data_IF_877916678685
#
_entry.id   IF_877916678685
#
_cell.length_a   1.000
_cell.length_b   1.000
_cell.length_c   1.000
_cell.angle_alpha   90.00
_cell.angle_beta   90.00
_cell.angle_gamma   90.00
#
_symmetry.space_group_name_H-M   'P 1'
#
loop_
_entity.id
_entity.type
_entity.pdbx_description
1 polymer ?
#
# COMPACT_ATOMS: atom_id res chain seq x y z
N UNK A 1 -30.55 -10.98 1.48
CA UNK A 1 -29.68 -11.25 3.17
C UNK A 1 -28.27 -11.96 2.38
N UNK A 2 -27.85 -12.93 1.84
CA UNK A 2 -26.61 -13.40 1.72
C UNK A 2 -25.96 -12.32 0.53
N UNK A 3 -26.46 -12.17 -0.33
CA UNK A 3 -25.77 -11.21 -1.65
C UNK A 3 -25.73 -9.77 -0.81
N UNK A 4 -26.87 -9.05 -0.05
CA UNK A 4 -26.27 -7.78 1.01
C UNK A 4 -25.04 -7.93 1.44
N UNK A 5 -25.14 -9.06 2.41
CA UNK A 5 -24.13 -8.93 3.11
C UNK A 5 -22.57 -9.32 2.83
N UNK A 6 -22.50 -9.29 1.49
CA UNK A 6 -21.44 -9.42 0.72
C UNK A 6 -21.57 -7.81 -0.27
N UNK A 7 -21.83 -7.48 -0.27
CA UNK A 7 -21.61 -6.36 -1.42
C UNK A 7 -21.72 -4.76 -0.45
N UNK A 8 -22.28 -4.83 1.15
CA UNK A 8 -21.77 -3.84 2.10
C UNK A 8 -20.56 -3.09 1.82
N UNK A 9 -19.57 -4.13 2.20
CA UNK A 9 -18.14 -4.04 2.75
C UNK A 9 -17.17 -2.93 0.79
N UNK A 10 -18.50 -3.73 -0.47
CA UNK A 10 -17.82 -3.26 -1.78
C UNK A 10 -17.77 -1.45 -1.68
N UNK A 11 -19.08 -1.56 -1.22
CA UNK A 11 -19.92 0.22 -1.50
C UNK A 11 -19.13 1.02 -0.59
N UNK A 12 -19.19 0.49 0.93
CA UNK A 12 -18.83 1.29 1.60
C UNK A 12 -16.36 1.77 1.52
N UNK A 13 -16.27 0.76 0.48
CA UNK A 13 -14.82 0.83 0.01
C UNK A 13 -14.89 2.23 -1.20
N UNK A 14 -16.02 1.68 -1.90
CA UNK A 14 -16.10 2.78 -3.21
C UNK A 14 -16.47 4.25 -2.50
N UNK A 15 -17.18 4.26 -1.96
CA UNK A 15 -17.60 5.75 -0.63
C UNK A 15 -16.51 6.28 -0.21
N UNK A 16 -15.13 5.33 0.68
CA UNK A 16 -14.21 6.17 1.15
C UNK A 16 -13.39 6.21 0.14
N UNK A 17 -13.19 5.88 -0.52
CA UNK A 17 -12.19 6.32 -1.82
C UNK A 17 -12.14 7.61 -2.60
N UNK A 18 -13.93 7.21 -2.66
CA UNK A 18 -14.88 9.04 -3.37
C UNK A 18 -14.43 10.08 -2.50
N UNK A 19 -14.64 9.65 -1.26
CA UNK A 19 -14.47 10.68 -0.09
C UNK A 19 -13.20 11.30 -0.40
N UNK A 20 -12.34 10.41 0.41
CA UNK A 20 -10.74 10.56 0.02
C UNK A 20 -10.65 12.08 -1.12
N UNK A 21 -10.75 11.10 -2.47
CA UNK A 21 -10.37 12.26 -3.12
C UNK A 21 -11.77 13.69 -3.31
N UNK A 22 -12.89 13.53 -3.03
CA UNK A 22 -13.87 14.69 -3.09
C UNK A 22 -13.49 15.59 -1.74
N UNK A 23 -12.96 15.12 -0.73
CA UNK A 23 -12.41 15.97 0.08
C UNK A 23 -11.32 16.64 -0.38
N UNK A 24 -10.36 16.28 -0.72
CA UNK A 24 -9.39 16.97 -1.34
C UNK A 24 -9.49 17.67 -2.32
N UNK A 25 -10.19 17.03 -3.62
CA UNK A 25 -10.92 18.59 -4.57
C UNK A 25 -11.25 19.69 -3.77
N UNK A 26 -12.20 19.31 -2.99
CA UNK A 26 -13.02 20.57 -2.09
C UNK A 26 -12.66 21.57 -1.27
N UNK A 27 -11.55 20.59 -0.42
CA UNK A 27 -10.10 21.94 0.41
C UNK A 27 -9.29 22.34 -0.44
N UNK A 28 -9.32 21.94 -1.70
CA UNK A 28 -8.08 21.91 -2.89
C UNK A 28 -6.58 21.44 -2.00
N UNK A 29 -6.63 20.14 -1.25
CA UNK A 29 -5.49 19.85 -0.46
C UNK A 29 -5.20 18.29 -1.19
N UNK A 30 -4.51 18.39 -2.07
CA UNK A 30 -3.67 16.83 -2.96
C UNK A 30 -2.96 16.11 -2.14
N UNK A 31 -2.56 16.55 -0.61
CA UNK A 31 -2.05 15.60 0.54
C UNK A 31 -2.66 14.66 0.87
N UNK A 32 -4.28 15.25 0.57
CA UNK A 32 -4.94 14.04 1.45
C UNK A 32 -5.13 13.00 0.87
N UNK A 33 -5.32 13.11 -0.60
CA UNK A 33 -5.15 11.47 -1.47
C UNK A 33 -3.86 11.00 -0.75
N UNK A 34 -4.42 10.16 -0.15
CA UNK A 34 -3.88 8.61 0.35
C UNK A 34 -3.73 7.62 -0.18
N UNK A 35 -3.29 7.17 -1.35
CA UNK A 35 -3.83 5.63 -1.96
C UNK A 35 -3.61 4.56 -1.07
N UNK A 36 -3.00 4.63 0.28
CA UNK A 36 -3.02 3.38 0.49
C UNK A 36 -4.40 3.29 1.93
N UNK A 37 -5.33 4.70 1.96
CA UNK A 37 -6.48 4.13 2.32
C UNK A 37 -7.41 3.11 1.40
N UNK A 38 -7.03 2.96 -0.05
CA UNK A 38 -7.30 2.29 -0.37
C UNK A 38 -6.81 0.45 -0.56
N UNK A 39 -5.87 0.54 -0.32
CA UNK A 39 -5.42 -0.74 0.33
C UNK A 39 -5.68 -1.00 1.67
N UNK A 40 -6.06 -0.04 2.58
CA UNK A 40 -6.39 -0.54 3.83
C UNK A 40 -7.80 -0.62 3.98
N UNK A 41 -8.36 -0.59 3.06
CA UNK A 41 -9.94 -0.85 3.26
C UNK A 41 -9.97 -2.21 2.12
N UNK A 42 -9.47 -2.95 1.07
CA UNK A 42 -9.27 -4.10 0.94
C UNK A 42 -8.87 -4.83 2.25
N UNK A 43 -8.18 -4.35 2.85
CA UNK A 43 -7.18 -5.78 3.25
C UNK A 43 -8.07 -5.56 4.63
N UNK A 44 -8.88 -4.60 5.38
CA UNK A 44 -9.98 -4.53 6.19
C UNK A 44 -11.56 -4.80 5.99
N UNK A 45 -11.52 -4.60 4.96
CA UNK A 45 -13.24 -4.82 4.52
C UNK A 45 -13.73 -5.95 3.74
N UNK A 46 -12.79 -6.11 2.89
CA UNK A 46 -12.65 -6.61 1.48
C UNK A 46 -12.24 -8.22 2.10
N UNK A 47 -11.20 -8.57 2.76
CA UNK A 47 -10.15 -9.26 2.79
C UNK A 47 -11.44 -10.43 3.46
N UNK A 48 -11.56 -12.25 3.21
CA UNK A 48 -12.39 -12.87 3.48
C UNK A 48 -11.37 -12.81 5.47
N UNK A 49 -10.36 -12.76 4.86
CA UNK A 49 -9.15 -12.95 6.22
C UNK A 49 -9.29 -11.97 6.97
N UNK A 50 -8.53 -11.21 8.22
CA UNK A 50 -7.30 -10.06 8.28
C UNK A 50 -6.07 -10.64 7.42
N UNK A 51 -5.54 -9.22 6.55
CA UNK A 51 -4.47 -9.53 5.95
C UNK A 51 -3.25 -9.66 6.95
N UNK A 52 -3.13 -8.44 7.89
CA UNK A 52 -2.29 -8.01 8.86
C UNK A 52 -2.74 -8.38 10.54
N UNK A 53 -1.59 -8.71 11.10
CA UNK A 53 -2.23 -8.65 12.58
C UNK A 53 -2.06 -7.83 13.28
N UNK A 54 -2.68 -7.42 13.81
CA UNK A 54 -2.68 -5.68 14.47
C UNK A 54 -4.15 -5.55 14.92
N UNK A 55 -3.45 -4.69 16.01
CA UNK A 55 -5.03 -4.45 16.84
C UNK A 55 -5.52 -3.08 16.36
N UNK A 56 -6.94 -2.30 16.10
CA UNK A 56 -7.54 -1.00 16.04
C UNK A 56 -6.59 -0.24 16.15
N UNK A 57 -6.18 -0.18 17.47
CA UNK A 57 -5.71 1.17 17.98
C UNK A 57 -4.16 1.04 17.29
N UNK A 58 -3.45 -0.01 17.15
CA UNK A 58 -2.21 -0.13 16.60
C UNK A 58 -2.02 0.29 15.51
N UNK A 59 -3.39 -0.09 14.42
CA UNK A 59 -3.70 0.78 13.10
C UNK A 59 -3.26 1.41 13.26
N UNK A 60 -4.27 2.82 14.35
CA UNK A 60 -4.24 4.04 13.96
C UNK A 60 -3.02 4.75 14.59
N UNK A 61 -1.90 4.15 15.54
CA UNK A 61 -0.81 4.71 15.41
C UNK A 61 0.23 4.56 14.83
N UNK A 62 0.32 3.39 14.22
CA UNK A 62 1.45 3.31 13.53
C UNK A 62 0.98 4.34 11.76
N UNK A 63 -0.12 4.28 11.98
CA UNK A 63 -0.26 5.58 10.82
C UNK A 63 0.27 6.81 11.23
N UNK A 64 -0.31 6.86 12.29
CA UNK A 64 0.12 8.29 12.55
C UNK A 64 1.54 8.83 13.18
N UNK A 65 2.14 7.60 13.53
CA UNK A 65 3.63 7.86 14.06
C UNK A 65 4.51 7.67 12.97
N UNK A 66 4.31 6.68 11.71
CA UNK A 66 4.81 6.74 10.50
C UNK A 66 5.04 8.08 9.83
N UNK A 67 3.60 8.42 9.48
CA UNK A 67 3.33 9.38 8.32
C UNK A 67 3.96 10.44 9.11
N UNK A 68 3.95 11.38 10.41
CA UNK A 68 4.67 12.07 11.48
C UNK A 68 5.85 12.08 10.66
N UNK A 69 7.02 10.83 10.79
CA UNK A 69 8.28 10.45 10.74
C UNK A 69 8.44 10.83 9.15
N UNK A 70 8.02 10.06 8.28
CA UNK A 70 7.98 10.86 6.99
C UNK A 70 8.08 12.26 6.72
N UNK A 71 6.88 12.80 6.95
CA UNK A 71 7.16 14.42 6.85
C UNK A 71 8.37 14.94 7.66
N UNK A 72 8.61 14.16 9.23
CA UNK A 72 9.67 14.98 9.73
C UNK A 72 11.16 14.87 8.99
N UNK A 73 11.12 13.54 8.31
CA UNK A 73 12.43 13.56 7.49
C UNK A 73 12.59 14.25 6.19
N UNK A 74 11.11 14.54 5.24
CA UNK A 74 11.91 15.48 4.34
C UNK A 74 11.54 16.91 5.33
N UNK A 75 10.97 17.25 5.67
CA UNK A 75 11.54 18.57 6.63
C UNK A 75 12.67 19.54 7.14
N UNK A 76 13.32 18.20 8.07
CA UNK A 76 14.21 18.45 8.90
C UNK A 76 15.53 18.08 8.72
N UNK A 77 15.89 16.62 7.75
CA UNK A 77 16.70 16.33 7.10
C UNK A 77 17.80 16.28 5.74
N UNK A 78 18.29 17.26 5.79
CA UNK A 78 19.11 16.99 4.17
C UNK A 78 19.92 16.34 3.83
N UNK A 79 19.16 15.19 3.73
CA UNK A 79 20.08 13.98 3.08
C UNK A 79 19.85 13.56 1.38
N UNK A 80 20.58 12.51 0.54
CA UNK A 80 20.25 11.99 -0.41
C UNK A 80 19.01 11.36 -0.37
N UNK A 81 18.10 11.13 -1.32
CA UNK A 81 16.85 10.57 -0.98
C UNK A 81 16.67 9.38 -0.96
N UNK A 82 18.03 8.29 -1.65
CA UNK A 82 18.10 6.73 -1.37
C UNK A 82 18.45 6.43 0.14
N UNK A 83 18.73 7.46 0.25
CA UNK A 83 19.67 7.67 1.58
C UNK A 83 17.93 7.66 2.98
N UNK A 84 17.28 8.47 2.63
CA UNK A 84 15.77 8.63 3.42
C UNK A 84 15.27 7.31 2.97
N UNK A 85 15.23 7.06 1.77
CA UNK A 85 14.44 5.76 2.11
C UNK A 85 14.89 4.63 2.63
N UNK A 86 16.66 4.44 2.68
CA UNK A 86 16.88 3.47 3.59
C UNK A 86 16.50 3.70 4.72
N UNK A 87 16.92 4.26 5.82
CA UNK A 87 16.71 4.99 6.97
C UNK A 87 14.53 4.65 7.00
N UNK A 88 13.89 5.44 6.26
CA UNK A 88 12.59 4.88 6.43
C UNK A 88 12.68 3.89 6.67
N UNK A 89 12.75 2.94 5.55
CA UNK A 89 12.45 1.03 5.75
C UNK A 89 12.92 0.22 7.20
N UNK A 90 14.63 0.86 7.40
CA UNK A 90 15.17 0.47 8.56
C UNK A 90 13.76 0.97 10.00
N UNK A 91 13.30 1.88 10.14
CA UNK A 91 12.69 2.83 11.31
C UNK A 91 11.61 1.96 11.48
N UNK A 92 10.62 1.81 9.81
CA UNK A 92 9.62 0.64 9.83
C UNK A 92 9.64 -0.88 10.03
N UNK A 93 10.81 -1.47 9.60
CA UNK A 93 11.21 -2.69 10.23
C UNK A 93 11.20 -2.87 11.82
N UNK A 94 11.83 -1.77 11.98
CA UNK A 94 12.08 -2.03 13.43
C UNK A 94 10.63 -2.02 14.33
N UNK A 95 9.75 -1.02 13.59
CA UNK A 95 8.77 -0.46 13.79
C UNK A 95 7.39 -1.50 14.30
N UNK A 96 7.65 -2.84 12.78
CA UNK A 96 6.51 -4.15 12.86
C UNK A 96 7.16 -5.24 14.14
N UNK A 97 8.15 -4.71 14.55
CA UNK A 97 8.97 -6.08 15.31
C UNK A 97 8.53 -5.18 17.00
N UNK A 98 8.76 -4.28 17.54
CA UNK A 98 8.19 -3.44 18.31
C UNK A 98 6.88 -3.53 18.49
N UNK A 99 6.60 -3.16 17.98
CA UNK A 99 4.70 -3.19 17.98
C UNK A 99 4.04 -4.59 17.67
N UNK A 100 4.77 -5.96 17.63
CA UNK A 100 4.37 -6.82 17.13
C UNK A 100 3.31 -7.40 16.29
N UNK A 101 3.35 -6.56 15.26
CA UNK A 101 2.33 -6.31 13.73
C UNK A 101 3.18 -6.96 12.86
N UNK A 102 2.16 -7.44 12.00
CA UNK A 102 2.50 -7.56 10.37
C UNK A 102 1.94 -6.23 9.50
N UNK A 103 1.98 -5.21 10.18
CA UNK A 103 0.86 -3.93 9.20
C UNK A 103 1.94 -3.27 8.28
N UNK A 104 2.32 -4.02 7.36
CA UNK A 104 3.17 -3.90 6.14
C UNK A 104 2.70 -1.91 5.77
N UNK A 105 1.52 -1.58 5.57
CA UNK A 105 1.02 -0.33 5.41
C UNK A 105 1.59 1.06 6.13
N UNK A 106 2.07 0.70 7.10
CA UNK A 106 2.95 1.40 7.64
C UNK A 106 4.74 1.85 7.09
N UNK A 107 4.69 1.11 6.46
CA UNK A 107 5.88 1.39 5.29
C UNK A 107 5.54 2.07 4.78
N UNK A 108 4.69 2.30 3.90
CA UNK A 108 3.71 2.93 2.85
C UNK A 108 3.64 4.64 3.29
N UNK A 109 3.14 4.36 4.48
CA UNK A 109 2.50 5.67 5.51
C UNK A 109 3.97 6.83 5.50
N UNK A 110 5.33 6.29 5.90
CA UNK A 110 6.78 6.54 6.03
C UNK A 110 6.98 7.14 4.75
N UNK A 111 6.95 6.43 3.99
CA UNK A 111 8.11 6.46 2.41
C UNK A 111 7.33 7.09 1.42
N UNK A 112 6.39 7.54 1.33
CA UNK A 112 5.12 8.43 0.48
C UNK A 112 5.19 9.52 0.83
N UNK A 113 5.53 10.38 1.89
CA UNK A 113 5.62 11.65 2.16
C UNK A 113 7.15 12.21 1.55
N UNK A 114 8.14 10.73 1.95
CA UNK A 114 9.99 11.12 1.28
C UNK A 114 9.84 11.33 -0.20
N UNK A 115 8.67 10.10 -1.10
CA UNK A 115 9.07 9.99 -2.63
C UNK A 115 8.01 11.55 -3.06
N UNK A 116 7.48 11.94 -2.56
CA UNK A 116 6.60 13.13 -2.73
C UNK A 116 7.10 14.49 -2.73
N UNK A 117 8.37 14.97 -1.73
CA UNK A 117 8.77 15.89 -1.05
C UNK A 117 7.74 16.70 -0.27
N UNK A 118 6.80 15.43 0.42
CA UNK A 118 5.55 16.50 1.14
C UNK A 118 5.95 17.06 2.41
N UNK A 119 6.34 18.44 2.89
CA UNK A 119 6.30 18.81 4.22
C UNK A 119 4.80 19.08 4.84
N UNK A 120 3.51 19.53 4.36
CA UNK A 120 2.40 19.73 5.11
C UNK A 120 1.96 18.43 6.15
N UNK A 121 1.69 18.94 7.22
CA UNK A 121 1.20 18.78 8.19
C UNK A 121 -0.44 18.11 7.69
N UNK A 122 -0.79 18.13 6.53
CA UNK A 122 -2.29 17.81 6.54
C UNK A 122 -2.03 15.93 5.79
N UNK A 123 -1.00 15.70 5.52
CA UNK A 123 -0.46 14.43 5.16
C UNK A 123 -0.64 13.52 6.59
N UNK A 124 0.12 13.31 7.23
CA UNK A 124 -0.59 12.96 8.71
C UNK A 124 -2.24 12.79 9.11
N UNK A 125 -2.43 13.93 9.47
CA UNK A 125 -3.91 14.72 9.96
C UNK A 125 -4.24 13.83 9.04
N UNK A 126 -4.85 13.77 7.68
CA UNK A 126 -5.93 13.03 6.95
C UNK A 126 -5.55 11.69 6.65
N UNK A 127 -4.37 10.91 7.09
CA UNK A 127 -3.88 9.78 6.87
C UNK A 127 -4.79 8.85 8.10
N UNK A 128 -4.41 9.63 9.38
CA UNK A 128 -4.96 9.54 10.49
C UNK A 128 -6.41 9.54 10.92
N UNK A 129 -6.74 10.39 10.31
CA UNK A 129 -8.74 10.46 10.24
C UNK A 129 -9.35 9.47 9.25
N UNK A 130 -8.90 9.02 8.21
CA UNK A 130 -9.44 7.99 7.52
C UNK A 130 -9.16 6.63 7.98
N UNK A 131 -8.11 6.44 8.73
CA UNK A 131 -7.68 5.47 9.51
C UNK A 131 -8.34 4.91 10.47
N UNK A 132 -9.66 6.25 10.85
CA UNK A 132 -9.72 6.32 12.41
C UNK A 132 -11.65 5.86 11.84
N UNK A 133 -11.73 6.48 10.62
CA UNK A 133 -12.85 5.41 9.94
C UNK A 133 -12.68 4.45 9.58
N UNK A 134 -11.94 3.80 8.94
CA UNK A 134 -11.28 2.19 9.18
C UNK A 134 -11.60 1.53 9.73
N UNK A 135 -10.99 1.95 11.19
CA UNK A 135 -11.13 1.29 12.08
C UNK A 135 -13.19 1.21 12.60
N UNK A 136 -13.50 2.52 12.87
CA UNK A 136 -14.85 1.99 13.27
C UNK A 136 -15.88 1.45 12.43
N UNK A 137 -15.70 1.64 10.67
CA UNK A 137 -16.40 1.24 10.20
C UNK A 137 -16.53 -0.49 10.37
N UNK A 138 -15.19 -1.12 10.26
CA UNK A 138 -14.27 -2.15 10.29
C UNK A 138 -15.23 -3.02 11.43
N UNK A 139 -15.20 -2.23 12.76
CA UNK A 139 -16.22 -2.48 14.26
C UNK A 139 -17.37 -2.89 13.72
N UNK A 140 -17.89 -1.41 13.17
CA UNK A 140 -19.45 -1.97 12.50
C UNK A 140 -19.36 -3.14 11.56
N UNK A 141 -18.76 -3.71 10.64
CA UNK A 141 -19.14 -4.25 9.93
C UNK A 141 -18.77 -6.12 10.31
N UNK A 142 -17.81 -5.98 11.34
CA UNK A 142 -17.95 -7.44 12.36
C UNK A 142 -18.91 -7.48 13.36
N UNK A 143 -19.60 -6.53 14.11
CA UNK A 143 -20.18 -6.60 15.25
C UNK A 143 -21.66 -6.71 14.07
N UNK A 144 -22.61 -6.63 13.24
CA UNK A 144 -23.35 -6.92 12.14
C UNK A 144 -22.79 -8.03 11.20
N UNK A 145 -21.62 -8.93 11.57
CA UNK A 145 -21.41 -10.12 10.70
C UNK A 145 -21.53 -9.61 9.67
N UNK A 146 -21.43 -8.59 8.91
CA UNK A 146 -20.73 -8.12 7.77
C UNK A 146 -19.24 -8.67 6.96
N UNK A 147 -18.96 -8.67 7.80
CA UNK A 147 -16.91 -9.24 7.51
C UNK A 147 -16.78 -10.25 8.71
N UNK A 148 -15.68 -10.91 8.95
CA UNK A 148 -15.15 -11.76 9.47
C UNK A 148 -14.51 -11.20 11.02
N UNK A 149 -14.70 -11.86 12.00
CA UNK A 149 -14.31 -11.23 13.76
C UNK A 149 -13.19 -11.65 13.26
N UNK A 150 -12.08 -10.46 13.79
CA UNK A 150 -10.92 -10.69 13.99
C UNK A 150 -10.52 -9.98 15.43
N UNK A 151 -9.70 -11.15 15.98
CA UNK A 151 -8.57 -10.73 17.49
C UNK A 151 -7.89 -10.94 17.33
N UNK A 152 -7.35 -9.62 17.71
CA UNK A 152 -5.40 -9.54 17.47
C UNK A 152 -4.68 -10.58 18.88
N UNK A 153 -3.99 -10.91 17.48
CA UNK A 153 -2.96 -11.83 18.58
C UNK A 153 -1.22 -11.53 18.29
N UNK A 154 -1.01 -10.96 19.02
CA UNK A 154 0.65 -10.54 18.70
C UNK A 154 1.45 -11.40 18.32
N UNK A 155 2.53 -10.96 17.27
CA UNK A 155 3.33 -11.97 16.56
C UNK A 155 4.22 -12.16 17.51
N UNK A 156 4.82 -13.51 17.84
CA UNK A 156 5.68 -13.82 18.08
C UNK A 156 6.86 -14.03 17.02
N UNK A 157 8.17 -13.46 16.63
CA UNK A 157 8.57 -13.30 16.05
C UNK A 157 9.98 -14.13 16.26
N UNK A 158 10.28 -14.57 15.26
CA UNK A 158 11.65 -15.62 15.71
C UNK A 158 12.68 -14.37 15.14
N UNK A 159 13.28 -13.52 16.32
CA UNK A 159 14.10 -12.53 15.87
C UNK A 159 15.47 -12.66 15.18
N UNK A 160 15.71 -13.97 14.50
CA UNK A 160 17.41 -14.37 14.22
C UNK A 160 16.82 -14.55 12.74
N UNK A 161 15.67 -15.33 12.47
CA UNK A 161 15.01 -14.97 11.05
C UNK A 161 14.96 -13.67 10.89
N UNK A 162 13.91 -13.06 11.40
CA UNK A 162 13.41 -11.82 11.19
C UNK A 162 14.23 -10.86 10.94
N UNK A 163 16.16 -10.61 11.51
CA UNK A 163 16.92 -9.82 11.46
C UNK A 163 17.24 -10.65 9.91
N UNK A 164 17.45 -11.59 9.30
CA UNK A 164 18.07 -12.25 7.87
C UNK A 164 16.95 -11.59 7.14
N UNK A 165 15.35 -11.83 7.55
CA UNK A 165 14.99 -11.51 6.31
C UNK A 165 14.65 -9.91 6.30
N UNK A 166 15.08 -9.16 7.25
CA UNK A 166 15.10 -7.58 7.08
C UNK A 166 16.57 -7.53 6.11
N UNK A 167 17.48 -7.85 6.55
CA UNK A 167 18.97 -7.70 5.79
C UNK A 167 18.98 -8.18 4.39
N UNK A 168 18.22 -9.31 4.19
CA UNK A 168 17.93 -9.51 2.78
C UNK A 168 17.26 -8.34 1.80
N UNK A 169 15.98 -8.01 2.41
CA UNK A 169 15.21 -6.91 2.15
C UNK A 169 15.81 -5.77 2.15
N UNK A 170 16.40 -5.26 3.09
CA UNK A 170 17.37 -3.84 3.13
C UNK A 170 18.01 -3.86 2.01
N UNK A 171 18.80 -5.03 1.76
CA UNK A 171 19.92 -5.17 0.45
C UNK A 171 19.09 -4.52 -0.99
N UNK A 172 18.06 -5.27 -1.14
CA UNK A 172 16.98 -5.15 -2.21
C UNK A 172 16.46 -3.49 -2.47
N UNK A 173 16.10 -3.17 -1.29
CA UNK A 173 15.58 -1.45 -0.95
C UNK A 173 16.80 -0.89 -1.79
N UNK A 174 17.89 -0.98 -0.79
CA UNK A 174 19.33 -0.35 -1.09
C UNK A 174 19.39 -0.22 -2.25
N UNK A 175 19.44 -1.43 -3.31
CA UNK A 175 19.68 -1.83 -4.98
C UNK A 175 18.58 -0.89 -5.32
N UNK A 176 17.25 -1.23 -5.33
CA UNK A 176 16.64 -0.22 -6.31
C UNK A 176 16.44 1.19 -5.55
N UNK A 177 16.94 1.46 -4.82
CA UNK A 177 16.62 3.15 -4.24
C UNK A 177 17.78 3.73 -5.24
N UNK A 178 18.98 3.20 -5.51
CA UNK A 178 20.13 3.65 -5.80
C UNK A 178 20.10 3.58 -7.29
N UNK A 179 19.12 2.64 -8.04
CA UNK A 179 18.76 3.00 -9.25
C UNK A 179 17.62 3.67 -9.73
N UNK A 180 16.61 3.96 -8.89
CA UNK A 180 15.99 4.70 -9.21
C UNK A 180 16.21 5.74 -9.05
N UNK A 181 17.53 6.18 -8.30
CA UNK A 181 17.75 7.69 -8.25
C UNK A 181 18.54 7.97 -9.24
N UNK A 182 19.57 6.90 -9.54
CA UNK A 182 20.60 7.49 -10.46
C UNK A 182 20.02 7.24 -12.61
N UNK A 183 18.87 7.09 -12.31
CA UNK A 183 18.02 6.51 -13.36
C UNK A 183 16.99 8.14 -13.55
N UNK A 184 16.98 8.39 -12.40
CA UNK A 184 15.94 9.44 -12.75
C UNK A 184 14.65 8.41 -12.10
N UNK A 185 14.22 7.44 -12.58
CA UNK A 185 12.96 6.66 -12.14
C UNK A 185 12.24 6.40 -10.93
N UNK A 186 11.82 7.25 -10.58
CA UNK A 186 11.60 7.31 -8.76
C UNK A 186 10.18 6.24 -8.02
N UNK A 187 9.46 5.74 -9.01
CA UNK A 187 8.34 5.35 -9.04
C UNK A 187 8.69 3.47 -9.28
N UNK A 188 10.14 3.62 -9.54
CA UNK A 188 10.46 1.95 -9.46
C UNK A 188 10.73 1.41 -8.27
N UNK A 189 10.66 2.66 -7.11
CA UNK A 189 10.57 2.35 -5.43
C UNK A 189 9.16 2.81 -4.63
N UNK A 190 7.86 2.98 -5.67
CA UNK A 190 6.80 3.65 -4.93
C UNK A 190 6.20 2.76 -4.01
N UNK A 191 5.93 3.31 -2.87
CA UNK A 191 5.23 2.63 -1.52
C UNK A 191 4.90 1.29 -1.77
N UNK A 192 3.61 1.26 -2.69
CA UNK A 192 2.93 0.35 -2.98
C UNK A 192 3.84 -0.76 -3.09
N UNK A 193 4.54 -0.71 -4.14
CA UNK A 193 5.51 -1.77 -4.38
C UNK A 193 6.47 -2.32 -3.60
N UNK A 194 7.00 -1.13 -2.63
CA UNK A 194 8.08 -2.06 -0.97
C UNK A 194 6.74 -2.36 -0.18
N UNK A 195 5.71 -1.80 -0.30
CA UNK A 195 4.50 -3.25 0.69
C UNK A 195 4.16 -4.33 -0.23
N UNK A 196 4.21 -4.40 -1.28
CA UNK A 196 3.78 -5.74 -1.91
C UNK A 196 5.42 -6.80 -2.15
N UNK A 197 6.66 -6.08 -1.74
CA UNK A 197 7.42 -6.81 -1.74
C UNK A 197 7.88 -7.27 -0.46
N UNK A 198 7.25 -6.58 0.54
CA UNK A 198 7.42 -7.03 1.78
C UNK A 198 6.45 -8.31 2.02
N UNK A 199 5.20 -7.88 1.76
CA UNK A 199 4.00 -8.97 1.59
C UNK A 199 4.68 -10.56 1.03
N UNK A 200 5.46 -10.38 -0.37
CA UNK A 200 5.35 -11.46 -1.43
C UNK A 200 6.81 -12.61 0.08
N UNK A 201 7.68 -11.58 0.16
CA UNK A 201 8.64 -11.89 0.76
C UNK A 201 8.61 -12.57 1.90
N UNK A 202 7.67 -12.36 2.36
CA UNK A 202 6.80 -13.24 3.52
C UNK A 202 6.60 -14.25 3.79
N UNK A 203 6.45 -15.11 5.04
CA UNK A 203 5.72 -15.82 4.75
C UNK A 203 4.23 -16.47 4.50
N UNK A 204 3.91 -16.00 3.43
CA UNK A 204 2.44 -15.73 2.78
C UNK A 204 2.81 -17.07 1.28
N UNK A 205 3.08 -18.24 1.64
CA UNK A 205 3.35 -18.89 0.17
C UNK A 205 1.67 -19.09 -0.44
N UNK A 206 0.53 -19.18 -0.03
CA UNK A 206 -0.55 -18.86 -0.88
C UNK A 206 -0.18 -17.32 -2.25
N UNK A 207 -0.13 -16.05 -1.44
CA UNK A 207 0.50 -15.05 -2.11
C UNK A 207 0.86 -15.11 -2.85
N UNK A 208 2.62 -15.80 -2.40
CA UNK A 208 3.59 -16.08 -3.57
C UNK A 208 3.53 -16.78 -4.77
N UNK A 209 2.46 -18.27 -4.44
CA UNK A 209 1.76 -18.94 -5.28
C UNK A 209 1.15 -18.44 -6.62
N UNK A 210 0.17 -16.85 -6.46
CA UNK A 210 -0.49 -16.31 -7.15
C UNK A 210 0.24 -14.75 -8.04
N UNK A 211 1.51 -15.06 -7.97
CA UNK A 211 2.63 -14.00 -8.03
C UNK A 211 1.93 -13.49 -9.80
N UNK A 212 2.10 -14.60 -10.59
CA UNK A 212 2.13 -14.18 -12.03
C UNK A 212 0.36 -13.52 -12.04
N UNK A 213 -0.47 -14.20 -11.48
CA UNK A 213 -1.62 -13.69 -11.40
C UNK A 213 -1.54 -11.76 -10.98
N UNK A 214 -1.00 -11.83 -9.76
CA UNK A 214 -0.96 -10.85 -9.45
C UNK A 214 -0.35 -9.46 -10.12
N UNK A 215 0.86 -9.78 -10.45
CA UNK A 215 1.63 -9.32 -11.79
C UNK A 215 0.91 -8.56 -12.98
N UNK A 216 -0.47 -9.80 -13.76
CA UNK A 216 -0.99 -9.01 -14.65
C UNK A 216 -2.04 -8.14 -13.82
N UNK A 217 -2.50 -8.55 -13.25
CA UNK A 217 -4.12 -7.34 -12.38
C UNK A 217 -3.23 -6.20 -12.10
N UNK A 218 -1.50 -6.45 -11.40
CA UNK A 218 -1.35 -4.91 -11.16
C UNK A 218 -0.99 -4.12 -12.19
N UNK A 219 -0.65 -4.51 -13.54
CA UNK A 219 -0.28 -3.59 -14.49
C UNK A 219 -1.34 -3.24 -15.27
N UNK A 220 -2.39 -3.92 -15.50
CA UNK A 220 -3.81 -3.93 -15.88
C UNK A 220 -4.25 -2.56 -15.26
N UNK A 221 -4.29 -2.56 -13.68
CA UNK A 221 -5.10 -1.90 -13.16
C UNK A 221 -3.82 -0.50 -12.83
N UNK A 222 -2.84 -0.59 -13.02
CA UNK A 222 -1.94 0.40 -13.15
C UNK A 222 -1.90 1.51 -14.70
N UNK A 223 -2.30 0.77 -15.70
CA UNK A 223 -2.56 0.76 -16.95
C UNK A 223 -4.27 1.89 -17.19
N UNK A 224 -4.81 1.46 -16.15
CA UNK A 224 -5.97 1.98 -16.66
C UNK A 224 -6.21 2.83 -15.64
N UNK A 225 -5.87 2.98 -14.17
CA UNK A 225 -5.86 4.44 -13.75
C UNK A 225 -5.02 5.57 -14.08
N UNK A 226 -3.85 4.93 -14.45
CA UNK A 226 -2.45 6.21 -15.46
C UNK A 226 -3.40 6.96 -16.66
N UNK A 227 -4.07 6.02 -17.29
CA UNK A 227 -4.32 6.28 -19.06
C UNK A 227 -5.82 7.05 -18.37
N UNK A 228 -6.70 6.60 -17.57
CA UNK A 228 -7.91 7.22 -17.19
C UNK A 228 -7.73 8.70 -17.17
N UNK A 229 -6.85 8.70 -15.72
CA UNK A 229 -6.74 10.19 -15.69
C UNK A 229 -5.84 10.95 -16.45
N UNK A 230 -5.12 10.42 -17.48
CA UNK A 230 -4.62 11.10 -18.81
C UNK A 230 -5.64 11.41 -19.26
N UNK A 231 -6.52 10.65 -20.01
CA UNK A 231 -7.29 11.22 -21.13
C UNK A 231 -8.86 12.08 -20.31
N UNK A 232 -9.00 11.48 -19.31
CA UNK A 232 -10.49 11.88 -19.15
C UNK A 232 -10.51 13.56 -17.88
N UNK A 233 -9.76 12.93 -17.30
CA UNK A 233 -9.16 14.52 -16.50
C UNK A 233 -8.18 15.54 -16.93
N UNK A 234 -6.96 14.96 -17.81
CA UNK A 234 -6.34 15.89 -18.47
C UNK A 234 -6.55 16.24 -19.42
N UNK A 235 -7.23 15.52 -20.69
CA UNK A 235 -7.12 15.83 -21.89
C UNK A 235 -8.79 16.21 -21.94
N UNK A 236 -9.59 15.32 -20.99
CA UNK A 236 -10.86 15.45 -21.49
C UNK A 236 -12.13 16.77 -20.01
N UNK A 237 -11.06 17.49 -19.37
CA UNK A 237 -11.20 17.93 -17.86
C UNK A 237 -12.23 17.34 -17.58
N UNK A 238 -12.69 16.30 -17.32
CA UNK A 238 -13.34 15.51 -16.45
C UNK A 238 -12.98 15.54 -14.67
N UNK A 239 -14.17 16.32 -14.04
CA UNK A 239 -13.35 15.81 -12.48
C UNK A 239 -12.84 14.86 -12.26
N UNK A 240 -11.64 14.88 -11.25
CA UNK A 240 -10.38 13.59 -10.63
C UNK A 240 -11.92 12.47 -10.38
N UNK A 241 -12.81 13.40 -9.14
CA UNK A 241 -13.59 12.50 -8.27
C UNK A 241 -14.20 11.41 -9.51
N UNK A 242 -14.67 12.05 -10.79
CA UNK A 242 -15.36 10.83 -11.75
C UNK A 242 -14.37 9.89 -12.12
N UNK A 243 -13.67 10.62 -12.54
CA UNK A 243 -12.27 9.35 -13.06
C UNK A 243 -12.30 8.13 -11.81
N UNK A 244 -11.72 8.94 -10.47
CA UNK A 244 -11.48 7.52 -9.62
C UNK A 244 -12.78 7.13 -9.05
N UNK A 245 -13.79 7.76 -9.21
CA UNK A 245 -14.89 7.04 -8.76
C UNK A 245 -14.96 5.65 -10.18
N UNK A 246 -14.69 5.88 -11.43
CA UNK A 246 -14.84 4.58 -12.17
C UNK A 246 -13.65 3.66 -12.29
N UNK A 247 -12.60 4.04 -12.27
CA UNK A 247 -10.88 3.42 -11.65
C UNK A 247 -11.41 2.49 -10.16
N UNK A 248 -12.17 3.02 -9.42
CA UNK A 248 -12.40 2.54 -8.20
C UNK A 248 -13.58 1.46 -8.50
N UNK A 249 -14.28 1.59 -9.47
CA UNK A 249 -15.63 0.74 -9.49
C UNK A 249 -14.80 -0.81 -10.42
N UNK A 250 -13.81 -0.07 -11.01
CA UNK A 250 -13.67 -1.37 -12.05
C UNK A 250 -12.49 -2.05 -10.91
N UNK A 251 -11.73 -1.27 -10.34
CA UNK A 251 -10.73 -1.96 -9.28
C UNK A 251 -11.55 -3.45 -8.59
N UNK A 252 -12.72 -2.87 -7.87
CA UNK A 252 -13.70 -3.20 -7.09
C UNK A 252 -14.53 -5.11 -7.85
N UNK A 253 -14.86 -3.94 -8.96
CA UNK A 253 -15.89 -5.58 -9.54
C UNK A 253 -14.43 -6.71 -10.04
N UNK A 254 -13.07 -6.59 -10.56
CA UNK A 254 -12.02 -7.72 -10.49
C UNK A 254 -12.17 -8.07 -9.42
N UNK A 255 -12.41 -7.30 -8.19
CA UNK A 255 -11.69 -8.40 -6.57
C UNK A 255 -13.43 -8.60 -6.28
N UNK A 256 -14.07 -8.48 -6.83
CA UNK A 256 -15.24 -9.39 -6.43
C UNK A 256 -15.58 -10.38 -7.80
N UNK A 257 -14.91 -10.70 -8.65
CA UNK A 257 -15.00 -11.04 -9.75
C UNK A 257 -13.52 -12.50 -9.76
N UNK A 258 -12.69 -12.32 -9.15
CA UNK A 258 -11.41 -12.68 -9.11
C UNK A 258 -11.38 -13.23 -7.76
N UNK A 259 -12.02 -12.60 -6.39
CA UNK A 259 -11.85 -13.16 -5.41
C UNK A 259 -10.13 -13.18 -4.83
N UNK A 260 -9.30 -11.91 -5.69
CA UNK A 260 -8.03 -11.84 -5.11
C UNK A 260 -7.73 -10.39 -3.71
N UNK A 261 -7.68 -10.90 -2.95
CA UNK A 261 -7.71 -9.73 -2.25
C UNK A 261 -5.79 -9.16 -1.96
N UNK A 262 -5.54 -8.65 -2.84
CA UNK A 262 -4.27 -8.21 -2.72
C UNK A 262 -3.85 -6.37 -2.29
N UNK A 263 -4.12 -6.42 -1.00
CA UNK A 263 -4.20 -4.62 -0.68
C UNK A 263 -3.28 -3.52 -1.39
N UNK A 264 -2.64 -3.98 -2.01
CA UNK A 264 -1.28 -2.69 -2.64
C UNK A 264 -1.95 -2.54 -4.08
N UNK A 265 -2.43 -3.21 -4.84
CA UNK A 265 -3.20 -2.98 -5.61
C UNK A 265 -4.12 -1.69 -5.58
N UNK A 266 -4.82 -1.57 -4.91
CA UNK A 266 -5.86 -0.39 -4.12
C UNK A 266 -5.32 0.74 -4.56
N UNK A 267 -3.74 0.90 -3.52
CA UNK A 267 -2.82 2.02 -3.54
C UNK A 267 -1.75 2.37 -5.09
N UNK A 268 -1.81 1.56 -5.90
CA UNK A 268 -1.64 0.99 -7.36
C UNK A 268 -2.20 1.86 -8.38
N UNK A 269 -3.79 1.87 -7.78
CA UNK A 269 -4.91 1.86 -8.59
C UNK A 269 -4.89 3.43 -8.43
N UNK A 270 -4.88 4.08 -7.20
CA UNK A 270 -5.26 5.65 -6.52
C UNK A 270 -3.62 6.37 -7.10
N UNK A 271 -2.67 5.67 -6.81
CA UNK A 271 -1.23 6.54 -7.27
C UNK A 271 -1.46 7.35 -8.26
N UNK A 272 -2.06 7.41 -9.22
CA UNK A 272 -1.78 8.31 -10.48
C UNK A 272 -2.37 9.06 -10.47
N UNK A 273 -3.66 9.11 -9.54
CA UNK A 273 -4.36 10.80 -8.89
C UNK A 273 -3.22 12.07 -8.44
N UNK A 274 -1.89 11.28 -7.92
CA UNK A 274 -1.48 12.48 -7.32
C UNK A 274 0.49 12.85 -7.84
N UNK A 275 0.32 11.63 -9.03
CA UNK A 275 1.12 11.71 -9.80
C UNK A 275 1.22 13.62 -10.50
N UNK A 276 2.46 13.51 -11.51
CA UNK A 276 2.50 14.78 -12.28
C UNK A 276 2.33 14.22 -13.65
N UNK A 277 1.73 14.97 -14.16
CA UNK A 277 1.13 14.48 -15.75
C UNK A 277 2.11 13.83 -16.46
N UNK A 278 3.41 14.09 -16.97
CA UNK A 278 4.76 13.76 -17.50
C UNK A 278 4.92 12.43 -16.82
N UNK A 279 4.52 12.01 -15.57
CA UNK A 279 5.02 10.50 -15.47
C UNK A 279 3.66 9.56 -15.81
N UNK A 280 2.45 10.21 -16.13
CA UNK A 280 1.83 9.20 -16.12
C UNK A 280 1.77 7.88 -17.54
N UNK A 281 2.43 8.49 -18.50
CA UNK A 281 2.08 7.71 -19.86
C UNK A 281 3.25 6.36 -19.48
N UNK A 282 4.13 6.78 -18.84
CA UNK A 282 5.20 5.81 -18.43
C UNK A 282 5.18 4.93 -17.21
N UNK A 283 4.18 5.53 -16.46
CA UNK A 283 3.89 4.65 -14.60
C UNK A 283 3.31 3.66 -15.05
N UNK A 284 2.56 2.72 -15.86
CA UNK A 284 2.14 1.58 -16.02
C UNK A 284 3.54 1.11 -16.27
N UNK A 285 4.51 1.22 -17.21
CA UNK A 285 5.56 0.40 -17.53
C UNK A 285 6.69 0.21 -16.52
N UNK A 286 7.04 1.54 -15.35
CA UNK A 286 7.75 1.62 -14.68
C UNK A 286 7.08 0.83 -13.21
N UNK A 287 5.94 0.49 -13.01
CA UNK A 287 4.65 -0.58 -11.74
C UNK A 287 5.47 -1.85 -12.30
N UNK A 288 5.44 -2.24 -13.96
CA UNK A 288 5.43 -3.54 -14.33
C UNK A 288 6.94 -3.36 -14.02
N UNK A 289 8.02 -3.09 -14.59
CA UNK A 289 9.19 -3.08 -14.19
C UNK A 289 9.51 -3.47 -12.78
N UNK A 290 9.40 -2.80 -12.16
CA UNK A 290 9.48 -2.59 -10.93
C UNK A 290 9.07 -3.68 -9.91
N UNK A 291 7.44 -3.89 -10.04
CA UNK A 291 6.56 -5.59 -9.18
C UNK A 291 7.31 -6.44 -10.23
N UNK A 292 8.02 -6.36 -11.38
CA UNK A 292 8.38 -7.79 -11.93
C UNK A 292 10.12 -8.07 -11.15
N UNK A 293 10.77 -6.82 -11.36
CA UNK A 293 11.64 -7.05 -9.86
C UNK A 293 11.85 -7.28 -8.63
N UNK A 294 11.03 -7.21 -7.99
CA UNK A 294 9.94 -7.16 -6.87
C UNK A 294 9.76 -8.42 -6.62
N UNK A 295 9.04 -9.14 -7.22
CA UNK A 295 8.65 -10.35 -7.03
C UNK A 295 9.74 -11.20 -7.54
N UNK A 296 10.57 -11.15 -8.72
CA UNK A 296 12.32 -12.24 -8.36
C UNK A 296 12.45 -12.18 -7.30
N UNK A 297 12.92 -11.19 -6.45
CA UNK A 297 13.81 -10.62 -5.28
C UNK A 297 13.22 -11.43 -3.99
N UNK A 298 11.48 -11.28 -4.07
CA UNK A 298 10.75 -12.09 -3.11
C UNK A 298 10.97 -13.63 -3.14
N UNK A 299 11.02 -14.21 -4.75
CA UNK A 299 10.85 -15.74 -4.44
C UNK A 299 12.60 -15.88 -4.21
N UNK A 300 13.59 -15.41 -4.76
CA UNK A 300 14.88 -15.26 -4.46
C UNK A 300 15.23 -15.64 -2.80
N UNK A 301 14.76 -14.32 -2.05
CA UNK A 301 15.14 -14.74 -0.50
C UNK A 301 14.11 -15.79 0.64
N UNK A 302 13.40 -16.03 -0.50
CA UNK A 302 12.07 -17.11 0.14
C UNK A 302 12.49 -18.75 0.17
N UNK A 303 13.15 -19.10 -1.37
CA UNK A 303 13.53 -20.20 -1.89
C UNK A 303 15.01 -20.52 -0.75
N UNK A 304 15.76 -19.75 -0.28
CA UNK A 304 16.77 -20.23 0.65
C UNK A 304 16.29 -20.48 1.64
N UNK A 305 15.16 -20.10 2.39
CA UNK A 305 14.76 -19.80 3.63
C UNK A 305 13.98 -21.55 3.96
N UNK A 306 13.45 -21.64 2.70
CA UNK A 306 12.99 -23.34 2.51
C UNK A 306 13.73 -24.41 2.63
N UNK A 307 15.17 -24.44 2.17
CA UNK A 307 16.53 -25.35 2.29
C UNK A 307 16.70 -25.06 3.82
N UNK A 308 17.17 -24.51 4.65
CA UNK A 308 17.61 -24.58 6.07
C UNK A 308 16.94 -25.46 6.54
N UNK A 309 15.25 -25.44 6.51
CA UNK A 309 14.41 -26.18 7.44
C UNK A 309 14.58 -27.73 6.81
N UNK A 310 15.03 -28.09 5.42
CA UNK A 310 14.79 -29.68 4.71
C UNK A 310 16.07 -29.84 5.50
N UNK A 311 17.33 -29.40 6.04
CA UNK A 311 18.28 -30.05 6.82
C UNK A 311 18.41 -30.06 8.33
N UNK A 312 16.92 -29.73 8.76
CA UNK A 312 17.25 -29.89 10.24
C UNK A 312 15.87 -31.30 10.65
#
# INVERSE_FOLDING_TARGET
MKSQKQLLPYILTFIMVCLMVGVSQWLNEPEIIFPEITALTIGSWLAPKQVWKTSPIKLILLILIYAILGVLMVRYIDIFLELKIIVAFTICSVGLLISKTTFAPLISACILPILMGTESWIYPIAATFMTIIIVIVQKFLQDYEYSHIYQYQPVEFDYHHELWLFLKRLLVVIGLAVVATRLEIRLLIAPPLIVAFFELSGNHKKLRSQAPRLYGLTIFIAFISAYARYFFTLQYQIPLIITVALITLILLLIIYSLKIFFPPIGAIAILPMILSPDLLIIYPFLIAMGFALLILFAFLISKENSSIYEKT
#
